data_IF_585918831208
#
_entry.id   IF_585918831208
#
_cell.length_a   1.000
_cell.length_b   1.000
_cell.length_c   1.000
_cell.angle_alpha   90.00
_cell.angle_beta   90.00
_cell.angle_gamma   90.00
#
_symmetry.space_group_name_H-M   'P 1'
#
loop_
_entity.id
_entity.type
_entity.pdbx_description
1 polymer ?
#
# COMPACT_ATOMS: atom_id res chain seq x y z
N UNK A 1 8.74 -5.27 -22.04
CA UNK A 1 8.37 -4.77 -20.42
C UNK A 1 7.95 -5.31 -19.44
N UNK A 2 9.21 -6.13 -18.35
CA UNK A 2 8.98 -6.26 -17.56
C UNK A 2 8.02 -6.01 -16.32
N UNK A 3 7.02 -6.39 -15.65
CA UNK A 3 5.92 -5.86 -14.60
C UNK A 3 6.86 -6.31 -13.09
N UNK A 4 8.51 -5.90 -13.48
CA UNK A 4 9.10 -6.83 -12.23
C UNK A 4 8.94 -4.97 -11.26
N UNK A 5 9.23 -4.58 -11.84
CA UNK A 5 9.45 -2.98 -11.11
C UNK A 5 8.15 -2.16 -10.64
N UNK A 6 6.94 -3.05 -11.07
CA UNK A 6 5.68 -2.31 -10.51
C UNK A 6 5.39 -3.25 -8.81
N UNK A 7 4.50 -2.03 -7.91
CA UNK A 7 4.32 -2.63 -6.86
C UNK A 7 2.98 -3.66 -7.04
N UNK A 8 3.04 -4.83 -6.45
CA UNK A 8 2.03 -5.76 -6.30
C UNK A 8 0.89 -5.12 -5.74
N UNK A 9 0.07 -5.13 -5.87
CA UNK A 9 -0.95 -4.17 -5.47
C UNK A 9 -1.80 -5.40 -3.98
N UNK A 10 -1.66 -6.99 -4.20
CA UNK A 10 -2.09 -7.36 -3.12
C UNK A 10 -1.12 -7.37 -2.18
N UNK A 11 -0.11 -7.71 -2.49
CA UNK A 11 1.35 -7.39 -1.23
C UNK A 11 1.35 -6.10 -0.29
N UNK A 12 1.04 -5.08 -2.03
CA UNK A 12 0.91 -3.73 -0.87
C UNK A 12 0.05 -3.73 0.15
N UNK A 13 -1.46 -4.12 -0.44
CA UNK A 13 -2.69 -3.91 0.51
C UNK A 13 -2.36 -4.82 1.82
N UNK A 14 -2.07 -6.18 1.48
CA UNK A 14 -1.97 -6.85 2.50
C UNK A 14 -0.78 -6.43 3.98
N UNK A 15 0.07 -5.45 3.50
CA UNK A 15 1.46 -5.32 4.32
C UNK A 15 0.74 -3.81 4.88
N UNK A 16 -0.06 -3.31 4.26
CA UNK A 16 -0.84 -1.70 5.02
C UNK A 16 -1.51 -2.24 6.17
N UNK A 17 -1.09 -1.38 7.75
CA UNK A 17 -1.37 -1.58 8.92
C UNK A 17 -1.39 -3.07 9.23
N UNK A 18 -0.21 -3.85 9.03
CA UNK A 18 0.02 -5.09 9.29
C UNK A 18 -1.04 -5.89 9.16
N UNK A 19 -1.92 -5.50 7.53
CA UNK A 19 -3.23 -6.54 6.99
C UNK A 19 -4.07 -5.86 7.50
N UNK A 20 -4.50 -5.29 8.87
CA UNK A 20 -5.72 -4.72 9.64
C UNK A 20 -6.21 -3.86 8.22
N UNK A 21 -5.44 -2.83 7.67
CA UNK A 21 -6.37 -2.16 6.29
C UNK A 21 -7.35 -3.05 5.36
N UNK A 22 -6.71 -4.28 4.48
CA UNK A 22 -7.29 -5.04 3.74
C UNK A 22 -8.41 -5.35 4.36
N UNK A 23 -8.44 -5.89 5.94
CA UNK A 23 -9.52 -6.71 6.70
C UNK A 23 -10.82 -5.17 6.75
N UNK A 24 -10.31 -4.01 6.56
CA UNK A 24 -11.22 -3.22 6.82
C UNK A 24 -12.00 -2.68 5.32
N UNK A 25 -11.43 -2.69 4.37
CA UNK A 25 -11.48 -2.48 2.70
C UNK A 25 -12.69 -3.69 2.85
N UNK A 26 -12.53 -4.71 2.95
CA UNK A 26 -13.34 -5.79 3.15
C UNK A 26 -14.52 -5.90 3.80
N UNK A 27 -15.07 -5.60 5.03
CA UNK A 27 -15.81 -5.42 5.62
C UNK A 27 -16.70 -3.92 5.35
N UNK A 28 -15.72 -3.02 4.54
CA UNK A 28 -16.41 -1.55 4.25
C UNK A 28 -17.28 -1.69 2.90
N UNK A 29 -16.47 -2.49 2.21
CA UNK A 29 -17.01 -3.23 0.54
C UNK A 29 -18.48 -3.98 1.17
N UNK A 30 -18.69 -5.00 1.99
CA UNK A 30 -19.39 -5.59 2.29
C UNK A 30 -20.91 -5.15 3.06
N UNK A 31 -20.58 -4.39 4.08
CA UNK A 31 -21.35 -3.57 4.52
C UNK A 31 -22.06 -2.41 3.84
N UNK A 32 -21.21 -1.72 2.69
CA UNK A 32 -21.30 -0.90 1.79
C UNK A 32 -22.57 -1.47 0.80
N UNK A 33 -22.25 -2.71 0.00
CA UNK A 33 -23.11 -3.45 -0.42
C UNK A 33 -24.40 -3.62 -0.10
N UNK A 34 -24.27 -4.40 1.13
CA UNK A 34 -25.63 -5.04 2.42
C UNK A 34 -26.44 -3.57 2.35
N UNK A 35 -25.87 -2.89 2.57
CA UNK A 35 -26.29 -1.33 3.02
C UNK A 35 -27.48 -1.22 1.67
N UNK A 36 -26.67 -0.81 0.88
CA UNK A 36 -27.19 -0.86 -0.97
C UNK A 36 -28.40 -1.53 -1.03
N UNK A 37 -28.32 -2.93 -1.16
CA UNK A 37 -29.61 -4.01 -1.07
C UNK A 37 -30.72 -3.71 -0.08
N UNK A 38 -30.40 -3.90 0.91
CA UNK A 38 -31.35 -3.82 1.88
C UNK A 38 -32.02 -1.81 1.60
N UNK A 39 -31.64 -0.86 1.37
CA UNK A 39 -31.93 0.74 1.63
C UNK A 39 -32.61 1.08 0.44
N UNK A 40 -31.85 0.80 -0.91
CA UNK A 40 -32.15 0.96 -1.90
C UNK A 40 -31.52 2.40 -2.38
N UNK A 41 -30.37 2.60 -1.47
CA UNK A 41 -29.83 4.20 -1.72
C UNK A 41 -28.33 3.86 -1.89
N UNK A 42 -27.59 4.77 -2.56
CA UNK A 42 -26.45 4.57 -3.23
C UNK A 42 -25.30 4.58 -1.98
N UNK A 43 -24.63 3.70 -2.02
CA UNK A 43 -23.50 3.42 -0.85
C UNK A 43 -21.68 4.10 -1.99
N UNK A 44 -21.04 4.71 -1.07
CA UNK A 44 -19.70 5.15 -1.81
C UNK A 44 -18.68 4.65 -1.02
N UNK A 45 -17.61 3.98 -1.38
CA UNK A 45 -16.27 3.83 -0.73
C UNK A 45 -15.21 4.74 -1.72
N UNK A 46 -14.53 4.92 -1.04
CA UNK A 46 -13.47 5.96 -1.34
C UNK A 46 -11.89 5.20 -0.41
N UNK A 47 -10.76 5.20 -1.56
CA UNK A 47 -10.04 5.13 -0.54
C UNK A 47 -8.60 5.73 -1.36
N UNK A 48 -7.89 7.05 -0.46
CA UNK A 48 -7.10 7.83 -0.57
C UNK A 48 -5.98 7.30 -0.28
N UNK A 49 -4.52 8.17 -1.03
CA UNK A 49 -3.17 7.14 -0.76
C UNK A 49 -2.14 8.78 -0.83
N UNK A 50 -2.00 9.33 0.21
CA UNK A 50 -0.88 10.46 0.42
C UNK A 50 0.03 9.83 0.32
N UNK A 51 1.63 10.28 -0.15
CA UNK A 51 2.50 9.89 -0.21
C UNK A 51 3.51 10.77 -0.10
N UNK A 52 4.06 10.97 1.24
CA UNK A 52 4.92 12.31 2.01
C UNK A 52 6.22 10.95 1.35
N UNK A 53 7.47 12.22 1.41
CA UNK A 53 8.82 11.66 1.83
C UNK A 53 8.85 11.56 3.35
N UNK A 54 9.66 10.60 3.54
CA UNK A 54 9.78 11.04 5.75
C UNK A 54 10.86 11.40 5.71
N UNK A 55 12.00 11.47 4.81
CA UNK A 55 13.01 12.77 5.32
C UNK A 55 13.27 13.56 3.47
N UNK A 56 13.95 14.73 3.87
CA UNK A 56 14.31 15.21 2.76
C UNK A 56 15.58 15.13 2.31
N UNK A 57 16.14 14.34 3.10
CA UNK A 57 17.47 13.27 2.47
C UNK A 57 17.46 12.31 1.53
N UNK A 58 17.88 12.57 -0.08
CA UNK A 58 17.72 11.79 -1.33
C UNK A 58 18.23 10.16 -0.54
N UNK A 59 18.82 10.44 0.11
CA UNK A 59 19.55 8.67 0.71
C UNK A 59 18.62 8.17 1.38
N UNK A 60 17.60 8.61 1.86
CA UNK A 60 16.67 7.99 2.64
C UNK A 60 15.12 8.08 1.56
N UNK A 61 15.78 6.62 1.11
CA UNK A 61 14.52 5.66 0.13
C UNK A 61 13.39 5.31 0.55
N UNK A 62 12.68 6.10 2.08
CA UNK A 62 11.56 5.86 2.35
C UNK A 62 10.45 6.81 2.53
N UNK A 63 9.12 6.62 2.28
CA UNK A 63 7.96 7.13 2.18
C UNK A 63 7.03 6.81 3.15
N UNK A 64 6.34 7.65 3.87
CA UNK A 64 4.61 7.58 4.66
C UNK A 64 3.86 7.28 3.46
N UNK A 65 3.36 6.74 3.83
CA UNK A 65 1.52 6.70 3.19
C UNK A 65 1.31 6.46 3.66
N UNK A 66 0.26 7.40 3.92
CA UNK A 66 -0.89 7.88 4.71
C UNK A 66 -2.31 7.49 3.72
N UNK A 67 -2.92 6.30 4.12
CA UNK A 67 -3.92 5.92 3.55
C UNK A 67 -5.45 5.69 4.87
N UNK A 68 -6.41 6.37 3.51
CA UNK A 68 -7.37 7.16 3.82
C UNK A 68 -8.55 5.92 3.11
N UNK A 69 -9.10 5.68 4.37
CA UNK A 69 -10.36 4.75 3.82
C UNK A 69 -11.71 5.64 4.16
N UNK A 70 -12.79 5.93 3.54
CA UNK A 70 -13.59 6.45 3.77
C UNK A 70 -14.94 6.07 3.08
N UNK A 71 -16.12 5.35 3.48
CA UNK A 71 -17.26 5.20 3.03
C UNK A 71 -18.58 5.69 3.88
N UNK A 72 -19.74 5.30 3.05
CA UNK A 72 -20.91 5.95 3.41
C UNK A 72 -21.91 4.63 2.58
N UNK A 73 -22.49 4.20 4.06
CA UNK A 73 -23.41 3.12 3.98
C UNK A 73 -24.79 4.19 3.99
N UNK A 74 -25.84 3.58 3.07
CA UNK A 74 -26.82 3.86 3.44
C UNK A 74 -27.52 3.12 4.38
N UNK A 75 -28.95 3.51 5.37
CA UNK A 75 -29.47 2.84 6.23
C UNK A 75 -31.15 3.21 6.40
N UNK A 76 -31.53 2.43 6.96
CA UNK A 76 -33.36 2.64 6.78
C UNK A 76 -34.16 3.85 7.32
N UNK A 77 -32.74 4.98 7.79
CA UNK A 77 -33.35 5.83 8.13
C UNK A 77 -32.10 7.32 7.83
N UNK A 78 -31.18 7.25 7.02
CA UNK A 78 -30.46 8.56 6.55
C UNK A 78 -28.97 7.47 5.88
N UNK A 79 -28.39 7.83 6.22
CA UNK A 79 -26.92 7.18 5.59
C UNK A 79 -25.64 7.62 6.61
N UNK A 80 -25.01 6.63 6.63
CA UNK A 80 -23.57 6.28 7.87
C UNK A 80 -22.65 6.35 7.32
N UNK A 81 -21.66 7.43 7.88
CA UNK A 81 -20.13 7.50 7.00
C UNK A 81 -19.41 6.94 8.20
N UNK A 82 -17.90 6.72 7.90
CA UNK A 82 -17.44 6.15 8.85
C UNK A 82 -15.69 6.22 7.73
N UNK A 83 -15.16 7.19 8.73
CA UNK A 83 -13.27 7.55 7.87
C UNK A 83 -12.62 7.28 9.24
N UNK A 84 -11.59 6.27 8.57
CA UNK A 84 -10.69 5.69 8.96
C UNK A 84 -9.33 6.15 8.63
N UNK A 85 -8.14 6.77 8.99
CA UNK A 85 -6.78 7.17 8.39
C UNK A 85 -5.48 6.77 9.15
N UNK A 86 -5.01 5.95 8.39
CA UNK A 86 -3.66 5.45 9.08
C UNK A 86 -1.91 5.55 8.47
N UNK A 87 -1.43 5.86 8.80
CA UNK A 87 0.23 5.77 8.52
C UNK A 87 1.17 4.30 8.10
N UNK A 88 1.74 4.38 7.14
CA UNK A 88 2.37 3.20 6.85
C UNK A 88 3.50 3.39 6.18
N UNK A 89 4.77 3.32 6.95
CA UNK A 89 6.50 3.70 5.94
C UNK A 89 6.59 2.70 5.48
N UNK A 90 6.67 2.70 4.10
CA UNK A 90 7.49 2.19 3.20
C UNK A 90 8.76 2.42 2.37
N UNK A 91 9.49 1.10 2.32
CA UNK A 91 10.76 1.64 1.24
C UNK A 91 10.17 1.41 -0.40
N UNK A 92 11.17 2.19 -1.40
CA UNK A 92 10.71 2.65 -2.70
C UNK A 92 12.34 2.07 -2.89
N UNK A 93 12.06 1.13 -3.82
CA UNK A 93 13.11 -0.07 -4.81
C UNK A 93 13.39 0.67 -6.03
N UNK A 94 14.06 -0.07 -6.49
CA UNK A 94 14.30 0.13 -7.84
C UNK A 94 13.49 0.19 -9.03
N UNK A 95 13.33 1.13 -9.80
CA UNK A 95 12.45 1.69 -10.56
C UNK A 95 10.65 2.00 -9.68
N UNK A 96 10.75 2.27 -8.69
CA UNK A 96 9.71 2.89 -7.75
C UNK A 96 8.85 1.66 -7.15
N UNK A 97 9.12 0.31 -7.09
CA UNK A 97 8.29 -0.70 -6.31
C UNK A 97 8.15 -0.52 -5.19
N UNK A 98 7.10 -0.15 -4.18
CA UNK A 98 6.61 -0.11 -3.04
C UNK A 98 6.98 -1.38 -1.96
N UNK A 99 7.67 -1.85 -1.01
CA UNK A 99 7.47 -2.70 -0.20
C UNK A 99 8.07 -2.20 1.42
N UNK A 100 7.48 -3.04 2.36
CA UNK A 100 8.02 -3.01 3.52
C UNK A 100 9.43 -3.15 4.23
N UNK A 101 9.81 -4.00 3.26
CA UNK A 101 11.14 -4.48 3.34
C UNK A 101 12.26 -3.74 2.11
N UNK A 102 13.20 -3.27 2.59
CA UNK A 102 14.62 -3.17 1.37
C UNK A 102 14.36 -4.44 0.81
N UNK A 103 14.33 -4.39 -0.81
CA UNK A 103 14.76 -5.37 -1.50
C UNK A 103 15.83 -5.88 -1.60
N UNK A 104 16.66 -6.68 -1.11
CA UNK A 104 17.71 -7.30 -0.94
C UNK A 104 18.98 -6.53 -1.66
N UNK A 105 19.80 -6.26 -1.46
CA UNK A 105 21.29 -5.94 -2.40
C UNK A 105 21.68 -6.75 -2.77
N UNK A 106 20.91 -7.86 -3.60
CA UNK A 106 21.27 -9.59 -3.89
C UNK A 106 22.91 -9.70 -3.62
N UNK A 107 22.99 -11.00 -2.92
CA UNK A 107 24.33 -11.18 -2.45
C UNK A 107 25.19 -9.91 -2.79
N UNK A 108 25.75 -9.84 -1.77
CA UNK A 108 27.12 -8.52 -2.63
C UNK A 108 28.49 -9.46 -2.07
N UNK A 109 28.52 -10.55 -2.09
CA UNK A 109 29.94 -11.51 -1.96
C UNK A 109 29.26 -13.04 -2.52
N UNK A 110 29.93 -13.39 -3.47
CA UNK A 110 29.94 -15.10 -4.05
C UNK A 110 30.19 -15.60 -3.16
N UNK A 111 29.93 -17.15 -2.99
CA UNK A 111 30.11 -17.66 -2.03
C UNK A 111 31.69 -18.02 -1.50
N UNK A 112 32.92 -17.42 -2.25
CA UNK A 112 33.73 -17.38 -2.27
C UNK A 112 34.34 -16.49 -0.98
N UNK A 113 33.65 -15.64 -1.08
CA UNK A 113 33.80 -14.28 -0.13
C UNK A 113 33.87 -13.03 -1.48
N UNK A 114 34.16 -13.31 -2.27
CA UNK A 114 34.83 -11.95 -3.63
C UNK A 114 33.33 -11.27 -3.83
N UNK A 115 33.46 -10.05 -4.14
CA UNK A 115 32.53 -8.90 -4.21
C UNK A 115 31.40 -9.32 -5.88
N UNK A 116 30.42 -9.58 -5.48
CA UNK A 116 29.95 -10.69 -6.97
C UNK A 116 29.67 -9.09 -7.97
N UNK A 117 30.19 -9.69 -8.95
CA UNK A 117 30.75 -8.51 -10.21
C UNK A 117 28.65 -7.84 -10.86
N UNK A 118 27.83 -8.35 -10.85
CA UNK A 118 26.68 -7.73 -11.16
C UNK A 118 26.62 -6.47 -10.61
N UNK A 119 27.58 -6.03 -9.88
CA UNK A 119 26.64 -4.44 -9.60
C UNK A 119 27.34 -3.38 -10.71
N UNK A 120 28.44 -3.74 -11.73
CA UNK A 120 29.66 -3.32 -13.03
C UNK A 120 28.77 -3.26 -14.07
N UNK A 121 27.30 -3.37 -14.29
CA UNK A 121 26.04 -3.08 -15.70
C UNK A 121 25.40 -2.13 -14.99
N UNK A 122 26.31 -0.59 -14.72
CA UNK A 122 25.76 0.53 -14.86
C UNK A 122 26.57 1.77 -14.84
N UNK A 123 27.36 1.69 -16.29
CA UNK A 123 28.26 3.01 -16.51
C UNK A 123 27.33 3.65 -17.16
#
# INVERSE_FOLDING_TARGET
MSNERLTKVPDFLGELDGGVFENKIAAALSEVAFGVLNNGQKGKVTLTFEIDRMSNSVEEKRVNIKHKLSYVRPTPRGKSSEEDTTETPMYVNRGGKLTILQEDQGQLFTLAGDADAKLRVQQ
#
